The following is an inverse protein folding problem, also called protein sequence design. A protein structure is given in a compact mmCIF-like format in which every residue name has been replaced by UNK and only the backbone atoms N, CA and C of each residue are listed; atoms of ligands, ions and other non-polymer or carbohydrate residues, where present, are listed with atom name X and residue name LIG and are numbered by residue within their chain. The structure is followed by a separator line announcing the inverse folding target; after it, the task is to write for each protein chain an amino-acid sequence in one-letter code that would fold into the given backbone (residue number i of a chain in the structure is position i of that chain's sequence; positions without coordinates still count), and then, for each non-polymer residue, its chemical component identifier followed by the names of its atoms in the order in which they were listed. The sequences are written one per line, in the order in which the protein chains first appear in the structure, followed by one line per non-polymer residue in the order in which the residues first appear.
data_IF_559350112597
#
_entry.id   IF_559350112597
#
_cell.length_a   1.000
_cell.length_b   1.000
_cell.length_c   1.000
_cell.angle_alpha   90.00
_cell.angle_beta   90.00
_cell.angle_gamma   90.00
#
_symmetry.space_group_name_H-M   'P 1'
#
loop_
_entity.id
_entity.type
_entity.pdbx_description
1 polymer ?
#
# COMPACT_ATOMS: atom_id res chain seq x y z
N UNK A 1 12.50 29.03 -1.70
CA UNK A 1 12.72 27.67 -2.65
C UNK A 1 11.66 26.48 -1.94
N UNK A 2 10.35 26.57 -2.92
CA UNK A 2 9.40 25.52 -2.78
C UNK A 2 9.86 24.46 -2.98
N UNK A 3 10.28 23.71 -2.24
CA UNK A 3 10.78 22.06 -2.52
C UNK A 3 10.19 20.86 -3.35
N UNK A 4 9.85 21.56 -5.18
CA UNK A 4 9.22 20.47 -5.72
C UNK A 4 9.81 18.74 -5.59
N UNK A 5 8.65 18.44 -4.78
CA UNK A 5 8.84 16.63 -4.69
C UNK A 5 9.04 16.21 -6.12
N UNK A 6 9.85 14.93 -5.79
CA UNK A 6 9.70 14.04 -7.19
C UNK A 6 8.40 13.13 -7.86
N UNK A 7 7.84 12.99 -8.83
CA UNK A 7 6.65 11.90 -8.66
C UNK A 7 6.69 10.87 -8.36
N UNK A 8 7.66 10.59 -7.96
CA UNK A 8 8.42 9.68 -7.62
C UNK A 8 7.99 9.14 -5.73
N UNK A 9 8.76 10.52 -4.95
CA UNK A 9 8.01 11.06 -3.69
C UNK A 9 6.31 11.23 -3.62
N UNK A 10 5.75 11.66 -4.78
CA UNK A 10 4.32 11.95 -4.45
C UNK A 10 3.74 10.48 -4.88
N UNK A 11 4.02 9.63 -5.18
CA UNK A 11 3.63 8.17 -5.48
C UNK A 11 3.62 7.49 -4.10
N UNK A 12 4.94 7.27 -3.43
CA UNK A 12 5.39 6.91 -2.64
C UNK A 12 3.79 7.31 -1.05
N UNK A 13 4.19 8.99 -1.13
CA UNK A 13 3.18 9.53 0.02
C UNK A 13 1.66 9.13 -0.29
N UNK A 14 1.43 8.87 -1.69
CA UNK A 14 -0.29 8.62 -2.03
C UNK A 14 -0.03 7.23 -1.83
N UNK A 15 0.40 6.10 -1.84
CA UNK A 15 0.39 4.77 -1.58
C UNK A 15 0.18 4.80 0.32
N UNK A 16 0.66 6.07 0.83
CA UNK A 16 0.37 6.23 2.55
C UNK A 16 -0.86 6.77 3.03
N UNK A 17 -1.32 7.35 2.10
CA UNK A 17 -2.52 7.94 2.17
C UNK A 17 -3.54 7.77 1.62
N UNK A 18 -3.99 6.81 0.47
CA UNK A 18 -4.72 6.36 -0.14
C UNK A 18 -5.52 5.27 0.26
N UNK A 19 -6.25 4.93 0.65
CA UNK A 19 -7.63 4.08 1.03
C UNK A 19 -7.46 2.89 0.63
N UNK A 20 -7.06 1.48 0.67
CA UNK A 20 -7.42 0.07 0.23
C UNK A 20 -8.88 0.31 -0.76
N UNK A 21 -9.52 -0.16 -1.72
CA UNK A 21 -10.58 -0.36 -2.49
C UNK A 21 -11.13 -1.17 -2.12
N UNK A 22 -12.57 -0.34 -1.11
CA UNK A 22 -13.34 -1.30 -0.51
C UNK A 22 -14.37 -1.84 -1.61
N UNK A 23 -14.04 -2.80 -2.90
CA UNK A 23 -14.51 -2.93 -3.87
C UNK A 23 -13.82 -4.75 -3.54
N UNK A 24 -12.83 -4.90 -3.12
CA UNK A 24 -12.26 -6.09 -2.93
C UNK A 24 -11.80 -5.89 -1.60
N UNK A 25 -13.26 -6.85 -0.93
CA UNK A 25 -13.35 -7.09 0.66
C UNK A 25 -12.56 -7.33 1.01
N UNK A 26 -11.85 -7.31 2.48
CA UNK A 26 -10.84 -7.80 3.55
C UNK A 26 -11.77 -8.53 4.31
N UNK A 27 -11.41 -10.06 4.44
CA UNK A 27 -12.02 -10.96 5.42
C UNK A 27 -11.43 -10.59 7.11
N UNK A 28 -12.10 -10.97 7.84
CA UNK A 28 -11.31 -11.11 9.13
C UNK A 28 -10.86 -11.87 9.28
N UNK A 29 -10.75 -13.33 8.72
CA UNK A 29 -10.04 -14.21 8.96
C UNK A 29 -8.00 -13.88 8.26
N UNK A 30 -8.69 -13.03 7.45
CA UNK A 30 -6.75 -12.38 6.70
C UNK A 30 -6.36 -11.61 7.80
N UNK A 31 -7.47 -10.73 7.51
CA UNK A 31 -6.82 -9.47 8.69
C UNK A 31 -5.95 -10.06 10.15
N UNK A 32 -6.96 -10.99 10.65
CA UNK A 32 -6.52 -11.72 11.56
C UNK A 32 -4.89 -12.18 11.62
N UNK A 33 -4.78 -13.21 10.24
CA UNK A 33 -3.98 -13.81 10.37
C UNK A 33 -2.63 -12.56 10.08
N UNK A 34 -3.02 -11.70 9.21
CA UNK A 34 -2.29 -10.87 8.50
C UNK A 34 -1.21 -10.43 9.73
N UNK A 35 -1.98 -10.00 10.44
CA UNK A 35 -1.61 -9.05 12.08
C UNK A 35 -0.53 -10.36 13.16
N UNK A 36 -1.21 -11.27 12.77
CA UNK A 36 0.03 -12.25 13.39
C UNK A 36 0.87 -12.04 12.77
N UNK A 37 1.11 -12.86 11.14
CA UNK A 37 2.48 -12.95 10.68
C UNK A 37 3.28 -11.54 10.35
N UNK A 38 3.15 -10.04 10.61
CA UNK A 38 3.59 -8.82 11.03
C UNK A 38 4.10 -9.17 12.68
N UNK A 39 3.50 -9.66 13.35
CA UNK A 39 4.11 -9.56 14.56
C UNK A 39 5.53 -10.71 14.29
N UNK A 40 5.74 -11.31 13.79
CA UNK A 40 6.98 -12.15 13.47
C UNK A 40 7.91 -11.27 12.86
N UNK A 41 7.70 -10.11 12.33
CA UNK A 41 8.25 -8.78 11.22
C UNK A 41 9.45 -8.32 12.34
N UNK A 42 10.32 -8.10 12.43
CA UNK A 42 10.65 -6.42 12.27
C UNK A 42 10.54 -5.43 11.95
N UNK A 43 9.98 -4.36 12.22
CA UNK A 43 9.55 -2.94 11.82
C UNK A 43 10.67 -2.29 10.78
N UNK A 44 11.74 -2.88 11.31
CA UNK A 44 13.13 -2.32 10.36
C UNK A 44 13.36 -3.28 9.12
N UNK A 45 12.96 -4.81 9.46
CA UNK A 45 12.71 -5.63 8.49
C UNK A 45 11.90 -5.04 6.97
N UNK A 46 10.60 -4.26 7.02
CA UNK A 46 9.57 -4.01 6.74
C UNK A 46 9.43 -2.60 6.58
N UNK A 47 10.79 -2.40 6.57
CA UNK A 47 10.69 -0.38 6.04
C UNK A 47 9.72 0.65 6.94
N UNK A 48 9.05 0.19 8.43
CA UNK A 48 8.35 1.21 9.03
C UNK A 48 9.07 1.46 10.13
N UNK A 49 8.19 2.85 10.74
CA UNK A 49 9.25 3.79 11.80
C UNK A 49 8.30 2.85 12.69
N UNK A 50 8.40 3.37 14.13
CA UNK A 50 7.59 3.04 14.95
C UNK A 50 6.63 3.26 14.88
N UNK A 51 6.15 4.35 14.79
CA UNK A 51 5.02 5.43 14.87
C UNK A 51 3.92 4.45 13.43
N UNK A 52 4.62 4.21 12.70
CA UNK A 52 3.77 3.72 11.77
C UNK A 52 3.26 1.95 11.95
N UNK A 53 4.28 1.42 12.68
CA UNK A 53 3.76 0.10 13.24
C UNK A 53 2.88 0.04 14.21
N UNK A 54 2.72 1.16 15.43
CA UNK A 54 1.86 1.04 15.59
C UNK A 54 0.91 1.27 15.48
N UNK A 55 0.69 2.35 14.59
CA UNK A 55 -0.87 2.88 13.85
C UNK A 55 -1.25 1.28 13.02
N UNK A 56 -0.47 0.97 12.28
CA UNK A 56 -0.71 0.14 11.39
C UNK A 56 -1.74 -1.14 12.50
N UNK A 57 -0.97 -1.55 13.63
CA UNK A 57 -1.70 -2.74 14.43
C UNK A 57 -3.05 -1.88 15.28
N UNK A 58 -3.25 -1.09 14.96
CA UNK A 58 -4.70 -0.39 15.52
C UNK A 58 -5.67 -0.16 14.42
N UNK A 59 -4.99 0.21 13.47
CA UNK A 59 -5.85 0.67 12.01
C UNK A 59 -7.13 -0.03 11.34
N UNK A 60 -8.38 -0.39 11.90
CA UNK A 60 -9.46 -1.12 10.91
C UNK A 60 -9.10 -1.53 9.94
N UNK A 61 -9.45 -2.82 9.48
CA UNK A 61 -9.19 -3.35 8.04
C UNK A 61 -9.70 -2.57 6.55
N UNK A 62 -11.12 -1.62 7.03
CA UNK A 62 -11.97 -0.79 6.29
C UNK A 62 -11.12 0.24 5.96
N UNK A 63 -10.26 0.56 7.11
CA UNK A 63 -9.11 1.88 7.10
C UNK A 63 -8.02 2.13 6.56
N UNK A 64 -7.61 0.57 5.81
CA UNK A 64 -5.88 0.83 5.58
C UNK A 64 -5.96 1.22 4.28
N UNK A 65 -4.45 1.91 4.19
CA UNK A 65 -4.15 2.27 3.23
C UNK A 65 -3.65 1.09 2.61
N UNK A 66 -3.51 1.95 0.73
CA UNK A 66 -2.79 0.63 -0.37
C UNK A 66 -1.07 0.31 0.53
N UNK A 67 -0.45 1.04 1.49
CA UNK A 67 0.64 0.68 1.63
C UNK A 67 0.56 -0.40 3.13
N UNK A 68 -0.42 0.18 3.81
CA UNK A 68 -0.61 -1.08 4.71
C UNK A 68 -1.32 -2.27 4.70
N UNK A 69 -2.24 -2.50 3.18
CA UNK A 69 -2.45 -3.43 2.76
C UNK A 69 -1.39 -4.43 2.05
N UNK A 70 -0.07 -3.98 1.59
CA UNK A 70 0.71 -4.18 0.89
C UNK A 70 1.43 -4.69 2.21
N UNK A 71 1.69 -3.87 3.15
CA UNK A 71 2.92 -4.56 4.78
C UNK A 71 1.93 -5.72 4.84
N UNK A 72 0.76 -6.01 4.99
CA UNK A 72 0.45 -7.06 6.23
C UNK A 72 -0.10 -7.80 5.15
N UNK A 73 0.13 -8.04 3.46
CA UNK A 73 -0.04 -9.04 2.75
C UNK A 73 1.17 -10.27 2.23
N UNK A 74 2.14 -8.97 2.13
CA UNK A 74 3.87 -9.27 2.28
C UNK A 74 4.04 -10.25 3.10
N UNK A 75 3.56 -9.90 4.47
CA UNK A 75 3.95 -10.41 5.85
C UNK A 75 3.59 -11.54 5.84
N UNK A 76 1.72 -11.52 5.49
CA UNK A 76 1.47 -13.03 5.33
C UNK A 76 1.57 -14.25 4.57
N UNK A 77 2.52 -13.67 3.18
CA UNK A 77 2.95 -14.70 2.33
C UNK A 77 4.26 -15.24 2.60
N UNK A 78 4.98 -14.04 3.24
CA UNK A 78 6.47 -14.50 4.10
C UNK A 78 6.41 -15.65 5.12
N UNK A 79 5.50 -15.90 5.79
CA UNK A 79 5.21 -16.64 7.00
C UNK A 79 4.61 -17.95 6.34
N UNK A 80 5.06 -19.10 7.08
CA UNK A 80 4.64 -20.49 6.48
C UNK A 80 3.36 -20.88 7.72
N UNK A 81 2.05 -21.63 7.53
CA UNK A 81 0.80 -21.53 8.17
C UNK A 81 0.97 -22.58 9.32
N UNK A 82 2.46 -22.95 9.69
CA UNK A 82 2.69 -23.31 11.56
C UNK A 82 2.81 -21.99 11.69
N UNK A 83 3.67 -20.74 11.59
CA UNK A 83 4.05 -20.15 12.03
C UNK A 83 2.52 -18.84 12.26
N UNK A 84 1.48 -18.87 11.38
CA UNK A 84 0.40 -17.98 11.45
C UNK A 84 -0.84 -18.80 12.33
N UNK A 85 -0.07 -19.97 13.09
CA UNK A 85 -1.04 -20.97 14.05
C UNK A 85 -2.37 -21.59 13.03
N UNK A 86 -2.34 -21.63 11.65
CA UNK A 86 -3.73 -21.98 11.31
C UNK A 86 -3.13 -23.50 10.40
N UNK A 87 -4.20 -23.77 10.05
CA UNK A 87 -4.51 -25.18 9.14
C UNK A 87 -4.16 -25.25 7.63
N UNK A 88 -3.27 -26.21 7.12
CA UNK A 88 -3.07 -26.01 5.81
C UNK A 88 -3.86 -25.61 4.69
N UNK A 89 -5.46 -25.67 4.99
CA UNK A 89 -6.71 -25.43 3.93
C UNK A 89 -6.70 -24.04 4.52
N UNK A 90 -6.83 -23.52 5.65
CA UNK A 90 -7.02 -22.26 5.98
C UNK A 90 -6.00 -21.58 5.34
N UNK A 91 -4.51 -21.65 5.48
CA UNK A 91 -3.56 -20.59 4.34
C UNK A 91 -3.77 -20.60 2.95
N UNK A 92 -4.76 -21.65 2.46
CA UNK A 92 -4.96 -21.76 0.98
C UNK A 92 -5.65 -21.24 1.07
N UNK A 93 -6.77 -20.90 1.54
CA UNK A 93 -7.88 -20.02 1.32
C UNK A 93 -7.38 -18.08 1.57
N UNK A 94 -6.94 -18.30 2.72
CA UNK A 94 -5.70 -16.93 3.07
C UNK A 94 -5.22 -16.61 1.74
N UNK A 95 -4.33 -17.63 0.68
CA UNK A 95 -3.47 -17.16 -0.40
C UNK A 95 -4.11 -16.90 -1.30
N UNK A 96 -5.16 -17.30 -1.91
CA UNK A 96 -6.09 -16.96 -2.76
C UNK A 96 -6.64 -15.44 -2.48
N UNK A 97 -7.34 -15.11 -1.48
CA UNK A 97 -7.58 -13.67 -0.99
C UNK A 97 -6.32 -12.90 -1.17
N UNK A 98 -5.04 -13.25 -0.89
CA UNK A 98 -4.57 -12.31 -0.80
C UNK A 98 -3.42 -12.09 -2.54
N UNK A 99 -4.16 -12.84 -3.44
CA UNK A 99 -3.83 -12.76 -4.89
C UNK A 99 -5.03 -12.06 -5.09
N UNK A 100 -6.13 -11.83 -4.81
CA UNK A 100 -6.61 -11.08 -5.23
C UNK A 100 -6.99 -9.35 -4.78
N UNK A 101 -6.20 -9.37 -3.36
CA UNK A 101 -5.89 -8.00 -2.90
C UNK A 101 -4.82 -7.44 -3.41
N UNK A 102 -3.94 -8.50 -4.16
CA UNK A 102 -2.51 -8.15 -4.46
C UNK A 102 -2.72 -7.27 -6.12
N UNK A 103 -3.59 -7.94 -6.91
CA UNK A 103 -4.63 -7.41 -7.90
C UNK A 103 -5.19 -6.32 -7.91
N UNK A 104 -6.18 -5.96 -6.90
CA UNK A 104 -6.62 -4.47 -6.41
C UNK A 104 -5.58 -3.42 -6.30
N UNK A 105 -4.60 -3.78 -5.19
CA UNK A 105 -3.34 -3.12 -4.69
C UNK A 105 -2.73 -2.52 -6.03
N UNK A 106 -2.36 -3.58 -6.75
CA UNK A 106 -1.52 -2.97 -8.35
C UNK A 106 -2.45 -2.28 -9.40
N UNK A 107 -3.54 -2.75 -9.89
CA UNK A 107 -4.71 -1.64 -10.06
C UNK A 107 -4.42 -0.30 -9.75
N UNK A 108 -5.18 -0.44 -8.45
CA UNK A 108 -5.00 1.18 -7.98
C UNK A 108 -3.37 2.00 -8.03
N UNK A 109 -2.35 1.07 -7.36
CA UNK A 109 -1.05 1.82 -8.03
C UNK A 109 -1.16 2.02 -8.86
N UNK A 110 -1.26 1.20 -10.03
CA UNK A 110 -0.79 1.81 -11.18
C UNK A 110 -1.70 2.95 -11.78
N UNK A 111 -3.00 3.31 -11.54
CA UNK A 111 -3.79 4.56 -11.80
C UNK A 111 -3.37 5.71 -10.98
N UNK A 112 -3.15 5.21 -9.50
CA UNK A 112 -2.04 6.17 -8.91
C UNK A 112 -1.00 7.18 -9.73
N UNK A 113 -0.23 5.79 -10.20
CA UNK A 113 1.05 6.62 -10.81
C UNK A 113 0.41 7.42 -12.30
N UNK A 114 0.15 6.87 -13.29
CA UNK A 114 -0.50 7.37 -14.55
C UNK A 114 -0.79 8.93 -13.94
N UNK A 115 -2.37 8.91 -13.01
CA UNK A 115 -2.32 10.06 -12.39
C UNK A 115 -1.41 11.12 -12.14
N UNK A 116 -0.61 10.90 -11.33
CA UNK A 116 0.56 11.78 -10.50
C UNK A 116 1.54 12.04 -11.96
N UNK A 117 1.79 11.24 -13.01
CA UNK A 117 3.03 11.81 -13.75
C UNK A 117 2.06 12.12 -14.74
N UNK A 118 0.82 12.51 -15.13
CA UNK A 118 -0.15 13.14 -16.38
C UNK A 118 -0.25 14.63 -15.19
N UNK A 119 -0.67 15.04 -14.17
CA UNK A 119 -0.20 15.64 -13.43
C UNK A 119 0.85 16.98 -13.59
N UNK A 120 2.44 15.89 -13.62
CA UNK A 120 3.52 16.38 -13.48
C UNK A 120 3.68 17.01 -15.08
N UNK A 121 3.23 16.13 -15.97
CA UNK A 121 3.47 16.01 -17.29
C UNK A 121 2.45 17.88 -18.02
N UNK A 122 1.40 18.23 -17.25
CA UNK A 122 0.51 18.92 -17.19
C UNK A 122 1.24 20.04 -16.69
N UNK A 123 1.91 20.00 -15.20
CA UNK A 123 2.55 21.69 -14.57
C UNK A 123 3.85 21.85 -15.73
N UNK A 124 4.40 20.90 -16.42
CA UNK A 124 5.55 21.09 -17.16
C UNK A 124 5.19 21.90 -18.42
N UNK A 125 4.19 21.71 -18.90
CA UNK A 125 3.54 22.39 -20.15
C UNK A 125 3.42 24.06 -19.80
N UNK A 126 2.27 24.21 -18.64
CA UNK A 126 1.94 25.30 -18.38
C UNK A 126 2.81 26.11 -18.06
N UNK A 127 4.06 25.77 -16.87
CA UNK A 127 5.21 26.22 -16.92
C UNK A 127 6.02 27.15 -18.04
N UNK A 128 6.11 25.71 -19.39
CA UNK A 128 7.24 26.83 -20.67
C UNK A 128 5.88 27.43 -21.34
N UNK A 129 4.74 27.49 -21.31
CA UNK A 129 3.83 28.34 -22.51
C UNK A 129 3.71 29.72 -21.26
N UNK A 130 3.80 29.85 -19.56
CA UNK A 130 4.35 30.98 -18.89
C UNK A 130 5.46 31.57 -19.76
N UNK A 131 6.66 30.68 -19.36
CA UNK A 131 7.67 31.53 -19.68
C UNK A 131 8.08 32.18 -21.10
N UNK A 132 7.04 31.72 -22.30
CA UNK A 132 7.40 31.16 -23.22
C UNK A 132 6.23 32.83 -23.73
N UNK A 133 5.21 33.51 -22.74
CA UNK A 133 4.72 34.13 -23.18
C UNK A 133 5.00 35.47 -22.84
N UNK A 134 6.13 35.14 -21.72
CA UNK A 134 6.46 36.42 -21.32
C UNK A 134 8.17 36.70 -21.54
N UNK A 135 8.45 36.50 -22.35
CA UNK A 135 9.36 36.11 -23.36
C UNK A 135 9.46 37.25 -24.64
#
# INVERSE_FOLDING_TARGET
MTNVKSAEQQFAEALTTERFPSVVPISESWYKVALIGLSFSSKNKIGLTSDQYRTLLKTPKEQLSLMQVAVLNNNLLDCNPADLGCHLEEYVILVEESELISDAFNQKAEALREMIMQDFARDKVLSTSQLAAQA
#
